data_IF_340610698845
#
_entry.id   IF_340610698845
#
_cell.length_a   1.000
_cell.length_b   1.000
_cell.length_c   1.000
_cell.angle_alpha   90.00
_cell.angle_beta   90.00
_cell.angle_gamma   90.00
#
_symmetry.space_group_name_H-M   'P 1'
#
loop_
_entity.id
_entity.type
_entity.pdbx_description
1 polymer ?
#
# COMPACT_ATOMS: atom_id res chain seq x y z
N UNK A 1 -17.02 -13.55 11.03
CA UNK A 1 -16.69 -12.65 11.87
C UNK A 1 -15.64 -11.81 11.23
N UNK A 2 -14.67 -10.62 10.17
CA UNK A 2 -13.69 -10.20 9.68
C UNK A 2 -13.75 -9.03 10.79
N UNK A 3 -12.82 -9.12 12.20
CA UNK A 3 -12.41 -8.27 12.60
C UNK A 3 -11.60 -6.86 11.90
N UNK A 4 -11.59 -5.30 12.32
CA UNK A 4 -11.66 -4.39 11.38
C UNK A 4 -9.46 -4.55 11.35
N UNK A 5 -8.82 -4.82 10.61
CA UNK A 5 -7.21 -4.95 10.11
C UNK A 5 -7.11 -3.81 9.56
N UNK A 6 -7.70 -2.73 10.10
CA UNK A 6 -7.13 -1.13 9.66
C UNK A 6 -6.65 -0.88 10.66
N UNK A 7 -4.71 -0.75 10.65
CA UNK A 7 -3.74 0.27 11.73
C UNK A 7 -4.32 1.57 11.67
N UNK A 8 -4.70 1.95 12.70
CA UNK A 8 -5.68 3.07 12.74
C UNK A 8 -4.45 4.50 12.44
N UNK A 9 -3.24 4.09 12.01
CA UNK A 9 -2.23 4.79 12.06
C UNK A 9 -2.27 5.40 10.79
N UNK A 10 -2.54 4.36 9.60
CA UNK A 10 -2.23 4.94 8.27
C UNK A 10 -3.69 6.04 7.84
N UNK A 11 -4.83 6.10 8.20
CA UNK A 11 -6.20 6.71 8.16
C UNK A 11 -5.92 7.94 8.96
N UNK A 12 -5.15 8.11 10.02
CA UNK A 12 -4.97 9.03 11.08
C UNK A 12 -3.91 9.67 10.53
N UNK A 13 -2.26 9.46 9.61
CA UNK A 13 -1.39 10.12 9.05
C UNK A 13 -2.24 10.56 7.80
N UNK A 14 -3.36 9.70 6.39
CA UNK A 14 -3.51 10.14 5.53
C UNK A 14 -4.73 11.17 5.68
N UNK A 15 -5.70 11.73 6.68
CA UNK A 15 -6.11 12.75 7.72
C UNK A 15 -5.72 13.91 7.74
N UNK A 16 -4.28 14.12 8.17
CA UNK A 16 -3.00 14.95 9.10
C UNK A 16 -2.64 15.46 7.59
N UNK A 17 -1.83 14.47 6.69
CA UNK A 17 -1.03 15.02 5.44
C UNK A 17 -1.81 15.86 4.55
N UNK A 18 -3.38 15.48 4.40
CA UNK A 18 -4.20 16.23 3.96
C UNK A 18 -4.59 17.36 3.89
N UNK A 19 -4.47 17.79 5.59
CA UNK A 19 -4.74 18.67 6.39
C UNK A 19 -3.83 19.51 6.19
N UNK A 20 -2.15 19.44 6.10
CA UNK A 20 -0.97 19.79 6.21
C UNK A 20 -1.15 20.68 4.48
N UNK A 21 -1.27 19.40 3.95
CA UNK A 21 -1.34 19.98 2.29
C UNK A 21 -2.36 21.24 2.12
N UNK A 22 -3.25 20.91 2.94
CA UNK A 22 -4.49 22.37 2.65
C UNK A 22 -4.72 23.22 3.00
N UNK A 23 -3.21 23.43 3.76
CA UNK A 23 -2.95 24.57 4.82
C UNK A 23 -4.11 24.50 6.25
N UNK A 24 -4.57 23.63 6.13
CA UNK A 24 -5.88 23.72 7.30
C UNK A 24 -5.32 23.25 8.39
N UNK A 25 -3.92 22.74 9.06
CA UNK A 25 -3.30 22.03 10.35
C UNK A 25 -2.07 23.50 10.68
N UNK A 26 -1.86 23.98 11.22
CA UNK A 26 -1.25 25.42 11.95
C UNK A 26 0.22 24.70 11.91
N UNK A 27 0.80 25.02 12.19
CA UNK A 27 2.53 25.13 12.73
C UNK A 27 2.56 23.97 14.00
N UNK A 28 1.84 25.11 14.91
CA UNK A 28 1.79 24.24 16.28
C UNK A 28 0.36 23.38 16.05
N UNK A 29 -0.29 22.70 15.10
CA UNK A 29 -1.24 21.47 14.58
C UNK A 29 -0.50 20.52 14.48
N UNK A 30 0.83 20.95 13.80
CA UNK A 30 1.97 19.58 12.93
C UNK A 30 2.38 19.42 14.22
N UNK A 31 2.95 20.39 14.69
CA UNK A 31 3.90 19.66 16.39
C UNK A 31 3.09 18.89 16.27
N UNK A 32 1.90 18.80 17.06
CA UNK A 32 0.79 18.31 18.53
C UNK A 32 0.66 17.27 17.67
N UNK A 33 0.18 16.58 16.25
CA UNK A 33 0.49 15.64 15.99
C UNK A 33 1.68 14.66 15.76
N UNK A 34 3.00 15.24 15.34
CA UNK A 34 3.64 14.71 15.34
C UNK A 34 3.87 14.44 17.07
N UNK A 35 4.20 15.25 17.99
CA UNK A 35 3.92 14.72 19.29
C UNK A 35 2.96 13.63 19.84
N UNK A 36 1.94 13.18 19.10
CA UNK A 36 0.84 12.56 18.90
C UNK A 36 1.63 11.14 19.11
N UNK A 37 2.37 10.83 17.68
CA UNK A 37 2.19 10.03 16.68
C UNK A 37 3.79 9.30 17.89
N UNK A 38 4.54 10.55 18.00
CA UNK A 38 5.92 9.89 18.93
C UNK A 38 5.54 9.43 20.43
N UNK A 39 4.01 9.83 20.94
CA UNK A 39 4.55 9.37 22.14
C UNK A 39 3.18 7.69 22.00
N UNK A 40 2.33 7.84 21.25
CA UNK A 40 1.95 6.52 21.00
C UNK A 40 3.08 5.41 20.19
N UNK A 41 3.84 5.98 19.48
CA UNK A 41 5.12 4.88 19.32
C UNK A 41 5.86 4.41 20.17
N UNK A 42 5.95 5.40 21.24
CA UNK A 42 6.92 5.21 22.52
C UNK A 42 5.94 4.13 23.49
N UNK A 43 4.85 4.49 23.71
CA UNK A 43 3.59 3.73 24.68
C UNK A 43 3.65 2.20 23.92
N UNK A 44 3.99 2.13 22.59
CA UNK A 44 4.24 0.51 22.17
C UNK A 44 5.03 -0.32 22.38
N UNK A 45 6.30 0.31 23.02
CA UNK A 45 7.63 -0.18 22.64
C UNK A 45 7.80 -1.30 24.48
N UNK A 46 6.93 -0.42 25.25
CA UNK A 46 7.06 -1.51 26.77
C UNK A 46 6.33 -3.00 26.60
N UNK A 47 5.42 -2.52 25.40
CA UNK A 47 4.25 -4.09 24.97
C UNK A 47 5.01 -5.12 24.30
N UNK A 48 6.04 -4.54 23.57
CA UNK A 48 6.72 -5.52 22.48
C UNK A 48 8.18 -6.20 23.66
N UNK A 49 8.13 -5.48 24.80
CA UNK A 49 9.29 -6.36 25.47
C UNK A 49 8.67 -7.07 26.39
N UNK A 50 7.15 -6.90 26.94
CA UNK A 50 6.92 -7.58 28.33
C UNK A 50 6.17 -8.59 28.35
N UNK A 51 6.33 -9.50 27.01
CA UNK A 51 5.61 -10.71 27.02
C UNK A 51 6.30 -11.68 27.24
N UNK A 52 5.66 -13.11 28.07
CA UNK A 52 6.59 -13.85 28.51
C UNK A 52 7.44 -14.76 27.76
N UNK A 53 7.62 -14.61 26.57
CA UNK A 53 8.52 -15.51 25.63
C UNK A 53 10.01 -14.13 25.39
N UNK A 54 9.87 -13.07 26.16
CA UNK A 54 11.39 -12.19 26.58
C UNK A 54 11.91 -12.54 27.43
N UNK A 55 10.91 -13.13 28.62
CA UNK A 55 11.37 -13.15 29.75
C UNK A 55 11.93 -14.81 30.13
N UNK A 56 11.17 -15.40 29.18
CA UNK A 56 11.62 -16.74 29.31
C UNK A 56 13.08 -16.80 28.46
N UNK A 57 13.09 -15.84 27.27
CA UNK A 57 14.62 -16.39 26.79
C UNK A 57 15.84 -14.97 27.73
N UNK A 58 15.40 -14.26 28.34
CA UNK A 58 15.97 -13.83 29.79
C UNK A 58 16.49 -14.65 30.26
N UNK A 59 15.64 -15.49 31.22
CA UNK A 59 16.01 -16.33 32.15
C UNK A 59 17.09 -17.41 31.49
N UNK A 60 17.07 -17.55 30.35
CA UNK A 60 18.29 -19.06 29.60
C UNK A 60 19.39 -18.35 29.32
N UNK A 61 19.72 -16.81 29.18
CA UNK A 61 20.28 -16.54 27.94
C UNK A 61 21.48 -15.21 29.45
N UNK A 62 21.27 -14.57 30.36
CA UNK A 62 22.18 -13.93 31.45
C UNK A 62 22.45 -13.04 30.56
N UNK A 63 22.18 -12.17 29.42
CA UNK A 63 22.51 -11.33 29.06
C UNK A 63 21.13 -10.10 28.47
N UNK A 64 20.95 -8.88 28.94
CA UNK A 64 20.23 -7.96 28.48
C UNK A 64 19.84 -7.93 27.33
N UNK A 65 19.13 -8.48 26.54
CA UNK A 65 18.76 -8.98 25.39
C UNK A 65 18.82 -7.79 24.60
N UNK A 66 19.41 -8.13 22.95
CA UNK A 66 19.81 -6.57 21.92
C UNK A 66 18.48 -6.35 21.60
N UNK A 67 17.48 -7.25 21.64
CA UNK A 67 15.89 -6.48 21.34
C UNK A 67 15.37 -5.40 22.68
N UNK A 68 16.12 -5.68 23.84
CA UNK A 68 15.46 -4.31 24.77
C UNK A 68 16.44 -3.47 24.54
N UNK A 69 17.62 -3.49 24.48
CA UNK A 69 18.67 -2.18 24.13
C UNK A 69 18.08 -1.51 22.82
N UNK A 70 17.92 -2.18 21.93
CA UNK A 70 17.48 -1.34 20.64
C UNK A 70 15.77 -0.63 21.09
N UNK A 71 15.22 -1.45 21.32
CA UNK A 71 13.61 -0.95 22.03
C UNK A 71 13.74 -0.12 22.88
N UNK A 72 14.74 0.35 23.71
CA UNK A 72 15.53 1.01 24.79
C UNK A 72 16.18 2.44 23.88
N UNK A 73 16.68 2.02 23.16
CA UNK A 73 17.32 3.16 22.37
C UNK A 73 16.34 3.88 21.10
N UNK A 74 15.49 3.00 20.84
CA UNK A 74 14.70 3.94 19.77
C UNK A 74 13.52 4.74 20.66
N UNK A 75 13.43 4.26 21.96
CA UNK A 75 12.81 5.31 22.80
C UNK A 75 13.21 6.63 23.15
N UNK A 76 14.74 6.09 23.69
CA UNK A 76 15.55 7.37 23.81
C UNK A 76 15.42 8.46 22.58
N UNK A 77 15.86 7.91 21.38
CA UNK A 77 16.46 9.07 20.08
C UNK A 77 14.86 9.42 19.90
N UNK A 78 13.39 9.02 19.82
CA UNK A 78 11.91 10.13 19.84
C UNK A 78 11.83 10.57 21.07
N UNK A 79 12.20 10.29 22.28
CA UNK A 79 11.91 11.47 23.33
C UNK A 79 12.70 12.58 23.33
N UNK A 80 14.06 12.34 22.51
CA UNK A 80 14.89 13.89 22.29
C UNK A 80 14.18 14.79 21.40
N UNK A 81 13.16 13.93 20.27
CA UNK A 81 12.18 15.02 19.43
C UNK A 81 10.99 15.65 19.83
N UNK A 82 10.72 14.61 20.67
CA UNK A 82 9.19 14.73 21.47
C UNK A 82 9.72 15.93 22.44
N UNK A 83 10.47 15.72 23.68
CA UNK A 83 10.49 16.87 24.25
C UNK A 83 10.80 18.32 23.79
N UNK A 84 11.80 18.43 22.54
CA UNK A 84 12.00 19.65 22.11
C UNK A 84 10.85 20.43 21.44
N UNK A 85 9.68 19.50 20.92
CA UNK A 85 8.30 20.24 20.12
C UNK A 85 7.42 20.51 21.19
N UNK A 86 7.64 19.49 22.17
CA UNK A 86 6.43 19.84 23.39
C UNK A 86 7.18 21.00 23.98
N UNK A 87 8.07 21.74 24.30
CA UNK A 87 9.13 22.82 24.59
C UNK A 87 8.48 23.84 23.38
N UNK A 88 8.79 23.48 22.27
CA UNK A 88 8.25 24.35 21.06
C UNK A 88 7.00 25.01 21.12
N UNK A 89 5.99 23.96 21.58
CA UNK A 89 4.81 24.43 21.53
C UNK A 89 4.46 25.38 22.85
N UNK A 90 5.17 25.29 23.92
CA UNK A 90 4.62 26.16 24.82
C UNK A 90 5.31 27.65 24.56
N UNK A 91 6.35 27.86 23.61
CA UNK A 91 6.92 29.19 23.16
C UNK A 91 7.14 29.49 21.29
N UNK A 92 5.76 30.10 21.07
CA UNK A 92 5.73 30.65 19.65
C UNK A 92 6.46 30.80 19.29
N UNK A 93 7.70 31.71 19.33
CA UNK A 93 8.88 32.33 18.30
C UNK A 93 9.68 30.81 17.79
N UNK A 94 9.82 30.22 18.86
CA UNK A 94 10.90 29.22 18.55
C UNK A 94 10.30 27.89 17.82
N UNK A 95 9.13 28.03 16.93
CA UNK A 95 8.23 26.81 16.66
C UNK A 95 8.45 26.81 15.44
N UNK A 96 9.12 27.57 14.66
CA UNK A 96 9.24 27.73 13.43
C UNK A 96 10.49 27.29 12.86
N UNK A 97 11.49 27.73 13.85
CA UNK A 97 12.97 27.36 14.07
C UNK A 97 12.66 25.41 14.13
N UNK A 98 12.30 25.18 15.32
CA UNK A 98 12.31 23.69 15.57
C UNK A 98 11.50 22.91 14.51
N UNK A 99 10.67 23.51 13.83
CA UNK A 99 9.64 22.32 13.00
C UNK A 99 10.23 22.72 11.14
N UNK A 100 10.64 23.65 11.02
CA UNK A 100 11.83 23.78 9.88
C UNK A 100 13.37 23.87 9.71
N UNK A 101 13.61 24.64 10.42
CA UNK A 101 15.08 24.62 10.48
C UNK A 101 15.95 23.12 11.30
N UNK A 102 15.17 23.06 12.10
CA UNK A 102 15.83 21.82 12.23
C UNK A 102 15.32 20.50 12.06
N UNK A 103 14.20 20.28 11.31
CA UNK A 103 13.61 19.46 10.68
C UNK A 103 14.31 18.10 10.26
N UNK A 104 15.40 18.28 9.33
CA UNK A 104 16.28 17.47 9.04
C UNK A 104 17.00 16.58 10.22
N UNK A 105 17.40 17.14 11.18
CA UNK A 105 18.12 16.64 12.10
C UNK A 105 17.23 15.86 13.43
N UNK A 106 15.69 16.36 13.35
CA UNK A 106 14.61 15.19 13.99
C UNK A 106 14.67 13.88 12.73
N UNK A 107 14.51 14.24 11.33
CA UNK A 107 14.22 12.89 10.45
C UNK A 107 15.62 12.20 11.05
N UNK A 108 16.37 12.54 10.70
CA UNK A 108 17.48 11.94 11.28
C UNK A 108 17.35 10.97 12.48
N UNK A 109 17.39 11.63 13.71
CA UNK A 109 17.32 11.18 15.08
C UNK A 109 15.77 9.86 14.27
N UNK A 110 14.85 9.91 14.33
CA UNK A 110 13.52 9.31 13.82
C UNK A 110 14.28 8.07 13.05
N UNK A 111 14.37 8.49 12.01
CA UNK A 111 14.69 6.94 11.14
C UNK A 111 15.99 5.94 11.94
N UNK A 112 16.74 6.47 12.58
CA UNK A 112 17.97 5.75 13.53
C UNK A 112 16.58 4.98 14.33
N UNK A 113 16.07 5.76 15.08
CA UNK A 113 14.28 4.87 16.08
C UNK A 113 13.82 3.88 14.78
N UNK A 114 13.87 4.61 13.71
CA UNK A 114 12.47 3.94 12.84
C UNK A 114 13.43 2.54 12.74
N UNK A 115 14.90 2.17 12.12
CA UNK A 115 15.22 1.42 11.78
C UNK A 115 15.59 0.51 13.39
N UNK A 116 16.00 1.03 14.45
CA UNK A 116 15.88 0.16 15.66
C UNK A 116 14.48 -0.82 15.48
N UNK A 117 13.28 -0.48 15.87
CA UNK A 117 12.13 -0.69 15.54
C UNK A 117 11.94 -1.81 14.55
N UNK A 118 12.54 -1.58 13.62
CA UNK A 118 12.41 -2.77 12.52
C UNK A 118 13.25 -3.58 12.65
N UNK A 119 14.65 -3.73 13.00
CA UNK A 119 15.05 -4.65 13.43
C UNK A 119 14.84 -5.58 14.36
N UNK A 120 13.70 -4.83 15.24
CA UNK A 120 13.19 -6.27 16.20
C UNK A 120 12.67 -7.43 15.47
N UNK A 121 12.44 -7.17 13.98
CA UNK A 121 11.11 -8.23 12.89
C UNK A 121 12.29 -8.79 12.06
N UNK A 122 13.74 -8.59 11.95
CA UNK A 122 14.71 -9.11 11.03
C UNK A 122 14.57 -10.52 10.76
N UNK A 123 13.81 -11.40 11.97
CA UNK A 123 13.50 -12.68 12.20
C UNK A 123 12.29 -13.02 12.60
N UNK A 124 11.41 -12.62 11.27
CA UNK A 124 9.99 -12.64 11.87
C UNK A 124 9.38 -14.02 11.93
N UNK A 125 9.71 -15.22 11.45
CA UNK A 125 9.63 -16.32 12.52
C UNK A 125 10.93 -17.14 12.38
N UNK A 126 10.91 -17.15 13.74
CA UNK A 126 12.15 -17.97 14.16
C UNK A 126 11.39 -19.22 14.74
N UNK A 127 12.38 -20.41 14.36
CA UNK A 127 11.85 -21.59 14.42
C UNK A 127 11.19 -22.08 15.57
N UNK A 128 11.23 -21.27 16.81
CA UNK A 128 11.13 -21.45 18.64
C UNK A 128 10.50 -20.34 18.88
N UNK A 129 10.19 -20.03 18.50
CA UNK A 129 9.29 -18.27 19.41
C UNK A 129 7.68 -18.13 19.05
N UNK A 130 7.09 -18.29 20.28
CA UNK A 130 5.03 -17.52 20.33
C UNK A 130 5.22 -15.90 19.80
N UNK A 131 6.60 -15.70 18.63
CA UNK A 131 6.80 -13.88 18.46
C UNK A 131 5.31 -13.51 17.44
N UNK A 132 4.63 -14.08 17.04
CA UNK A 132 3.13 -13.94 16.31
C UNK A 132 2.36 -12.41 16.97
N UNK A 133 2.33 -12.33 18.51
CA UNK A 133 1.92 -11.04 19.06
C UNK A 133 2.95 -9.51 19.28
N UNK A 134 4.15 -10.02 19.18
CA UNK A 134 5.59 -8.60 18.93
C UNK A 134 5.88 -8.30 17.63
N UNK A 135 5.09 -8.77 17.11
CA UNK A 135 4.99 -8.39 15.28
C UNK A 135 4.16 -7.46 15.29
N UNK A 136 2.74 -7.58 16.11
CA UNK A 136 1.93 -6.32 15.71
C UNK A 136 2.09 -4.99 16.52
N UNK A 137 2.94 -5.18 17.67
CA UNK A 137 2.96 -4.09 18.18
C UNK A 137 4.50 -3.04 17.67
N UNK A 138 5.03 -4.21 17.51
CA UNK A 138 6.24 -3.14 16.51
C UNK A 138 6.08 -2.83 15.51
N UNK A 139 5.19 -3.39 14.44
CA UNK A 139 4.80 -2.99 13.91
C UNK A 139 3.83 -1.42 13.48
N UNK A 140 2.88 -1.43 14.69
CA UNK A 140 1.67 -0.31 15.56
C UNK A 140 2.97 0.87 15.39
N UNK A 141 4.12 0.40 16.26
CA UNK A 141 4.68 1.49 17.05
C UNK A 141 5.85 2.29 15.81
N UNK A 142 6.38 1.24 14.57
CA UNK A 142 7.13 1.52 13.40
C UNK A 142 6.22 3.14 12.81
N UNK A 143 5.19 2.23 12.39
CA UNK A 143 4.02 3.32 11.70
C UNK A 143 3.87 4.09 12.23
N UNK A 144 3.33 4.84 13.59
CA UNK A 144 3.12 5.80 14.02
C UNK A 144 4.54 6.64 14.10
N UNK A 145 5.69 6.41 14.40
CA UNK A 145 7.13 6.78 14.26
C UNK A 145 7.43 7.15 12.75
N UNK A 146 6.81 6.45 11.69
CA UNK A 146 6.98 6.37 10.20
C UNK A 146 5.82 8.07 9.95
N UNK A 147 4.80 7.91 10.55
CA UNK A 147 3.71 8.98 10.31
C UNK A 147 4.39 10.28 10.96
N UNK A 148 4.86 10.24 12.44
CA UNK A 148 5.69 11.12 12.46
C UNK A 148 7.11 11.74 11.52
N UNK A 149 7.34 10.88 10.77
CA UNK A 149 8.62 11.10 10.16
C UNK A 149 8.04 12.55 8.85
N UNK A 150 7.00 11.17 8.37
CA UNK A 150 5.67 11.61 7.01
C UNK A 150 5.14 13.21 7.31
N UNK A 151 4.78 13.99 8.72
CA UNK A 151 4.22 14.71 9.12
C UNK A 151 5.34 16.14 9.06
N UNK A 152 6.87 16.01 9.29
CA UNK A 152 7.82 16.52 9.43
C UNK A 152 7.34 17.34 8.11
N UNK A 153 8.43 16.19 7.12
CA UNK A 153 8.70 16.33 5.68
C UNK A 153 7.66 16.74 4.86
N UNK A 154 6.33 16.28 5.59
CA UNK A 154 5.14 16.86 4.50
C UNK A 154 5.18 18.45 4.76
N UNK A 155 4.90 18.71 5.90
CA UNK A 155 5.25 20.05 6.43
C UNK A 155 6.43 21.29 5.58
N UNK A 156 7.76 20.39 5.87
CA UNK A 156 9.06 21.05 4.81
C UNK A 156 8.48 21.32 3.63
N UNK A 157 8.44 20.19 2.86
CA UNK A 157 7.64 20.39 1.72
C UNK A 157 6.68 21.57 1.67
N UNK A 158 5.72 22.04 1.83
CA UNK A 158 4.76 22.78 1.97
C UNK A 158 4.75 24.13 2.57
N UNK A 159 5.99 24.28 3.33
CA UNK A 159 6.60 25.87 4.20
C UNK A 159 8.14 26.45 3.22
N UNK A 160 8.78 25.41 3.15
CA UNK A 160 9.60 25.93 2.05
C UNK A 160 9.69 26.46 0.98
N UNK A 161 9.97 27.67 0.49
CA UNK A 161 9.87 28.53 -0.44
C UNK A 161 10.07 27.55 -2.01
N UNK A 162 9.28 27.47 -2.40
CA UNK A 162 8.71 26.74 -4.09
C UNK A 162 9.58 26.26 -5.30
N UNK A 163 10.80 26.87 -5.43
CA UNK A 163 11.83 27.10 -6.15
C UNK A 163 12.96 25.58 -5.64
N UNK A 164 12.78 24.88 -4.80
CA UNK A 164 14.07 24.01 -4.49
C UNK A 164 13.29 22.24 -4.35
N UNK A 165 12.06 22.55 -3.91
CA UNK A 165 11.45 21.03 -3.96
C UNK A 165 10.34 20.17 -4.99
N UNK A 166 10.56 19.57 -5.80
CA UNK A 166 9.45 18.98 -6.51
C UNK A 166 8.44 18.52 -6.20
N UNK A 167 7.39 18.94 -5.32
CA UNK A 167 5.96 18.92 -4.95
C UNK A 167 5.08 18.11 -5.50
N UNK A 168 5.03 18.61 -6.71
CA UNK A 168 4.27 17.14 -7.90
C UNK A 168 4.95 16.04 -7.78
N UNK A 169 6.34 16.05 -8.04
CA UNK A 169 6.76 14.45 -8.32
C UNK A 169 6.94 13.80 -7.12
N UNK A 170 6.93 14.16 -6.15
CA UNK A 170 6.58 13.51 -4.64
C UNK A 170 5.98 13.14 -4.43
N UNK A 171 4.71 13.94 -4.83
CA UNK A 171 2.86 13.72 -4.38
C UNK A 171 2.68 12.19 -5.43
N UNK A 172 3.05 12.59 -6.55
CA UNK A 172 2.75 11.65 -8.02
C UNK A 172 3.58 9.93 -7.40
N UNK A 173 4.87 10.00 -7.29
CA UNK A 173 5.58 8.93 -6.73
C UNK A 173 4.88 8.24 -5.61
N UNK A 174 4.77 9.26 -4.84
CA UNK A 174 4.11 8.39 -3.36
C UNK A 174 3.05 7.42 -3.73
N UNK A 175 2.04 8.51 -4.87
CA UNK A 175 0.30 8.17 -5.17
C UNK A 175 0.90 6.66 -5.81
N UNK A 176 1.77 6.65 -6.84
CA UNK A 176 1.84 5.41 -7.54
C UNK A 176 2.50 4.07 -6.28
N UNK A 177 3.09 4.65 -5.68
CA UNK A 177 3.99 2.90 -4.69
C UNK A 177 2.17 3.10 -3.84
N UNK A 178 1.88 4.15 -3.44
CA UNK A 178 0.56 3.36 -2.42
C UNK A 178 -0.65 2.45 -3.59
N UNK A 179 -0.54 3.02 -4.83
CA UNK A 179 -1.50 2.46 -5.64
C UNK A 179 -1.03 0.68 -5.53
N UNK A 180 0.36 0.72 -5.97
CA UNK A 180 0.70 -0.77 -5.44
C UNK A 180 0.97 -1.93 -4.51
N UNK A 181 1.17 -1.17 -3.44
CA UNK A 181 1.14 -1.47 -1.90
C UNK A 181 -0.50 -1.61 -2.01
N UNK A 182 -1.62 -0.87 -2.45
CA UNK A 182 -3.25 -1.15 -2.35
C UNK A 182 -2.93 -2.57 -3.22
N UNK A 183 -2.43 -2.66 -4.42
CA UNK A 183 -2.71 -3.37 -5.39
C UNK A 183 -2.29 -4.92 -4.57
N UNK A 184 -0.89 -4.61 -4.23
CA UNK A 184 -0.40 -6.34 -3.33
C UNK A 184 -1.42 -6.44 -2.04
N UNK A 185 -2.35 -5.52 -1.05
CA UNK A 185 -2.58 -6.19 -0.05
C UNK A 185 -3.98 -6.25 -0.52
N UNK A 186 -4.75 -5.76 -1.59
CA UNK A 186 -6.04 -6.35 -2.13
C UNK A 186 -5.90 -7.52 -2.41
N UNK A 187 -5.02 -8.10 -3.38
CA UNK A 187 -4.44 -9.36 -3.66
C UNK A 187 -4.58 -10.34 -2.64
N UNK A 188 -3.75 -9.91 -1.71
CA UNK A 188 -3.59 -10.45 -0.85
C UNK A 188 -4.31 -11.04 0.33
N UNK A 189 -5.47 -10.10 1.02
CA UNK A 189 -6.63 -10.04 1.19
C UNK A 189 -7.59 -11.22 0.60
N UNK A 190 -7.75 -11.48 -1.25
CA UNK A 190 -8.52 -11.86 -1.98
C UNK A 190 -8.13 -13.14 -1.98
N UNK A 191 -6.56 -13.87 -1.91
CA UNK A 191 -6.33 -14.74 -2.22
C UNK A 191 -7.04 -15.73 -1.16
N UNK A 192 -7.54 -16.79 -1.46
CA UNK A 192 -7.98 -17.81 -0.50
C UNK A 192 -7.82 -18.58 0.27
N UNK A 193 -7.70 -19.12 1.28
CA UNK A 193 -7.00 -19.79 2.67
C UNK A 193 -6.36 -20.97 1.84
N UNK A 194 -6.86 -21.72 0.47
CA UNK A 194 -6.30 -23.22 -0.28
C UNK A 194 -4.54 -22.75 -0.68
N UNK A 195 -4.80 -21.37 -0.90
CA UNK A 195 -3.20 -20.76 -1.55
C UNK A 195 -1.92 -21.35 -0.32
N UNK A 196 -2.51 -21.02 0.85
CA UNK A 196 -1.55 -20.85 2.14
C UNK A 196 -1.63 -22.37 2.69
N UNK A 197 -2.37 -23.04 1.95
CA UNK A 197 -2.22 -24.89 3.11
C UNK A 197 -0.74 -25.28 2.91
N UNK A 198 0.05 -25.11 1.93
CA UNK A 198 1.12 -25.60 1.80
C UNK A 198 2.68 -24.88 2.69
N UNK A 199 1.90 -23.59 3.24
CA UNK A 199 2.84 -22.79 4.41
C UNK A 199 2.55 -23.66 5.77
N UNK A 200 1.62 -24.06 5.71
CA UNK A 200 1.54 -25.25 7.13
C UNK A 200 1.77 -26.67 7.20
N UNK A 201 2.19 -27.49 6.00
CA UNK A 201 2.78 -28.35 5.86
C UNK A 201 4.50 -27.86 6.06
N UNK A 202 4.54 -27.18 5.45
CA UNK A 202 6.30 -27.08 6.06
C UNK A 202 6.82 -26.58 7.09
N UNK A 203 7.36 -27.82 7.65
CA UNK A 203 7.74 -27.71 9.46
C UNK A 203 8.74 -26.49 9.90
N UNK A 204 8.83 -25.21 9.10
CA UNK A 204 9.08 -23.90 9.31
C UNK A 204 8.47 -23.02 10.68
N UNK A 205 7.78 -23.42 11.03
CA UNK A 205 7.32 -22.47 12.29
C UNK A 205 5.93 -21.10 11.80
N UNK A 206 5.56 -21.60 11.09
CA UNK A 206 4.24 -20.76 10.74
C UNK A 206 3.00 -20.79 11.60
N UNK A 207 2.83 -19.89 12.09
CA UNK A 207 1.68 -19.55 13.19
C UNK A 207 0.36 -19.65 12.55
N UNK A 208 0.42 -20.83 11.41
CA UNK A 208 -0.82 -20.63 10.58
C UNK A 208 -1.36 -19.87 9.94
N UNK A 209 -2.63 -19.90 8.95
CA UNK A 209 -3.02 -19.40 7.89
C UNK A 209 -3.01 -17.84 8.15
N UNK A 210 -4.31 -17.86 9.11
CA UNK A 210 -4.50 -16.59 9.43
C UNK A 210 -3.57 -15.58 10.32
N UNK A 211 -2.52 -16.16 10.70
CA UNK A 211 -1.43 -14.97 11.64
C UNK A 211 -0.43 -14.31 10.22
N UNK A 212 -0.18 -15.78 9.65
CA UNK A 212 0.38 -15.18 8.19
C UNK A 212 -0.39 -14.09 7.24
N UNK A 213 -1.29 -13.97 7.18
CA UNK A 213 -1.84 -13.23 6.18
C UNK A 213 -1.98 -11.76 7.27
N UNK A 214 -2.34 -11.96 8.30
CA UNK A 214 -2.23 -11.08 9.85
C UNK A 214 -0.90 -10.21 9.41
N UNK A 215 0.18 -11.10 9.37
CA UNK A 215 1.35 -10.05 9.49
C UNK A 215 1.56 -9.77 7.98
N UNK A 216 1.40 -10.11 7.10
CA UNK A 216 1.54 -9.59 5.59
C UNK A 216 0.60 -8.54 5.90
N UNK A 217 -0.49 -8.59 5.71
CA UNK A 217 -1.43 -7.30 5.30
C UNK A 217 -1.19 -6.30 6.51
N UNK A 218 -0.67 -6.07 7.95
CA UNK A 218 -0.20 -5.52 8.93
C UNK A 218 1.21 -4.66 8.26
N UNK A 219 2.31 -5.73 7.93
CA UNK A 219 3.45 -5.34 7.02
C UNK A 219 3.23 -4.34 6.10
N UNK A 220 2.38 -4.08 5.05
CA UNK A 220 1.96 -3.72 3.51
C UNK A 220 1.04 -2.77 4.16
N UNK A 221 0.44 -2.46 5.22
CA UNK A 221 -0.26 -1.14 5.75
C UNK A 221 0.96 -0.45 6.29
N UNK A 222 1.89 -1.15 7.19
CA UNK A 222 3.20 0.04 7.70
C UNK A 222 4.07 0.30 6.29
N UNK A 223 4.49 -0.30 5.20
CA UNK A 223 5.07 0.10 4.27
C UNK A 223 4.33 1.02 3.45
N UNK A 224 2.88 1.34 3.58
CA UNK A 224 1.74 2.61 2.84
C UNK A 224 2.05 3.48 3.74
N UNK A 225 2.45 3.64 5.41
CA UNK A 225 3.23 4.49 5.95
C UNK A 225 4.15 5.14 5.57
N UNK A 226 5.67 4.05 4.64
CA UNK A 226 6.60 4.44 4.64
C UNK A 226 6.64 5.48 3.05
N UNK A 227 5.61 4.59 2.43
CA UNK A 227 5.27 5.24 1.15
C UNK A 227 4.98 6.40 1.38
N UNK A 228 4.32 6.70 2.73
CA UNK A 228 4.21 8.16 2.98
C UNK A 228 5.26 9.20 3.23
N UNK A 229 6.01 8.76 3.64
CA UNK A 229 7.71 8.99 4.15
C UNK A 229 8.41 9.73 2.99
N UNK A 230 7.91 9.19 1.58
CA UNK A 230 8.66 9.71 0.67
C UNK A 230 8.57 11.47 0.34
N UNK A 231 10.04 12.13 0.59
CA UNK A 231 9.77 13.40 1.29
C UNK A 231 10.96 14.06 0.36
N UNK A 232 11.34 15.35 0.58
CA UNK A 232 12.31 15.89 0.26
C UNK A 232 13.76 15.02 0.43
N UNK A 233 15.14 15.61 -0.20
CA UNK A 233 16.05 14.86 -0.62
C UNK A 233 16.54 14.53 0.79
N UNK A 234 16.75 12.81 1.73
CA UNK A 234 17.57 12.30 2.45
C UNK A 234 18.85 12.22 2.32
N UNK A 235 19.62 12.95 3.26
CA UNK A 235 21.55 13.01 2.71
C UNK A 235 21.74 11.01 3.13
N UNK A 236 22.73 11.27 3.56
CA UNK A 236 23.55 9.76 3.12
C UNK A 236 23.97 10.18 4.83
N UNK A 237 23.97 9.52 5.36
CA UNK A 237 23.63 7.45 5.98
C UNK A 237 22.18 7.58 6.21
N UNK A 238 21.12 8.58 6.24
CA UNK A 238 20.08 8.37 6.72
C UNK A 238 19.44 7.77 5.74
N UNK A 239 19.45 7.94 4.38
CA UNK A 239 18.89 7.05 3.28
C UNK A 239 19.09 5.45 3.22
N UNK A 240 20.50 5.09 3.60
CA UNK A 240 20.61 3.21 4.10
C UNK A 240 19.83 3.23 5.18
N UNK A 241 19.51 3.65 6.19
CA UNK A 241 18.72 3.32 7.20
C UNK A 241 17.47 3.27 6.76
N UNK A 242 16.81 3.98 5.80
CA UNK A 242 15.71 3.94 5.57
C UNK A 242 15.12 2.75 4.39
N UNK A 243 16.15 2.73 3.37
CA UNK A 243 16.13 1.18 2.53
C UNK A 243 16.44 -0.13 3.25
N UNK A 244 17.42 0.26 4.21
CA UNK A 244 17.22 -1.16 5.31
C UNK A 244 16.07 -1.66 5.82
N UNK A 245 15.77 -0.80 6.51
CA UNK A 245 14.37 -0.65 7.27
C UNK A 245 13.59 -0.88 6.34
N UNK A 246 13.29 -0.76 5.02
CA UNK A 246 12.22 -0.44 4.20
C UNK A 246 12.10 -2.46 3.69
N UNK A 247 13.54 -2.86 3.33
CA UNK A 247 14.14 -4.37 3.16
C UNK A 247 13.63 -5.10 4.09
N UNK A 248 14.32 -5.18 5.28
CA UNK A 248 13.54 -5.90 6.52
C UNK A 248 12.23 -6.26 6.42
N UNK A 249 11.45 -5.42 6.18
CA UNK A 249 9.97 -5.16 6.10
C UNK A 249 9.25 -5.94 4.80
N UNK A 250 9.81 -5.79 4.07
CA UNK A 250 9.49 -6.43 2.51
C UNK A 250 10.00 -8.02 1.90
N UNK A 251 11.01 -8.48 2.70
CA UNK A 251 11.71 -9.15 2.35
C UNK A 251 10.75 -10.46 2.84
N UNK A 252 10.04 -11.13 4.03
CA UNK A 252 9.68 -11.69 4.35
C UNK A 252 8.64 -11.65 3.23
N UNK A 253 7.39 -10.80 2.78
CA UNK A 253 6.82 -10.53 1.91
C UNK A 253 6.70 -10.89 0.53
N UNK A 254 8.35 -11.21 0.09
CA UNK A 254 8.94 -11.63 -0.90
C UNK A 254 9.11 -13.02 -1.18
N UNK A 255 9.54 -13.95 0.61
CA UNK A 255 9.76 -15.13 0.77
C UNK A 255 8.29 -15.83 0.66
N UNK A 256 6.89 -15.18 1.10
CA UNK A 256 6.08 -15.85 1.03
C UNK A 256 5.02 -15.86 -0.66
N UNK A 257 5.44 -14.33 -1.08
CA UNK A 257 5.35 -14.67 -2.62
C UNK A 257 6.02 -15.84 -3.38
N UNK A 258 7.41 -16.26 -3.47
CA UNK A 258 7.84 -17.05 -3.89
C UNK A 258 7.14 -18.07 -3.73
N UNK A 259 7.13 -18.54 -2.46
CA UNK A 259 6.23 -20.16 -2.17
C UNK A 259 4.90 -20.28 -2.73
N UNK A 260 3.85 -19.09 -2.45
CA UNK A 260 2.74 -19.27 -3.34
C UNK A 260 2.86 -19.19 -4.59
N UNK A 261 3.82 -19.08 -5.39
CA UNK A 261 3.85 -18.64 -7.07
C UNK A 261 4.18 -20.12 -7.20
N UNK A 262 5.09 -21.26 -6.75
CA UNK A 262 5.44 -22.34 -6.82
C UNK A 262 4.82 -23.36 -6.77
N UNK A 263 3.42 -22.85 -5.76
CA UNK A 263 2.20 -24.28 -5.44
C UNK A 263 0.79 -23.68 -6.71
N UNK A 264 0.95 -22.36 -7.35
CA UNK A 264 -0.01 -21.67 -7.68
C UNK A 264 0.32 -21.26 -8.88
N UNK A 265 1.04 -20.96 -10.11
CA UNK A 265 1.31 -19.92 -10.92
C UNK A 265 0.27 -19.25 -12.00
N UNK A 266 -0.77 -19.82 -12.10
CA UNK A 266 -1.43 -18.97 -12.61
C UNK A 266 -2.53 -18.55 -12.24
N UNK A 267 -3.09 -18.06 -11.50
CA UNK A 267 -3.68 -17.18 -10.74
C UNK A 267 -3.47 -15.55 -11.20
N UNK A 268 -4.52 -14.86 -11.54
CA UNK A 268 -4.73 -13.62 -11.56
C UNK A 268 -4.22 -12.41 -10.43
N UNK A 269 -4.84 -13.22 -9.60
CA UNK A 269 -3.95 -12.22 -8.65
C UNK A 269 -2.71 -12.15 -7.86
N UNK A 270 -2.20 -13.85 -8.02
CA UNK A 270 -0.74 -13.96 -8.36
C UNK A 270 0.34 -13.05 -9.64
N UNK A 271 -0.13 -13.36 -10.64
CA UNK A 271 0.34 -11.91 -11.61
C UNK A 271 0.47 -10.59 -11.30
N UNK A 272 -0.95 -10.54 -9.95
CA UNK A 272 -0.22 -8.98 -9.65
C UNK A 272 0.45 -9.27 -8.50
N UNK A 273 0.24 -9.83 -7.61
CA UNK A 273 1.40 -10.10 -6.39
C UNK A 273 3.03 -9.86 -6.92
N UNK A 274 3.33 -10.38 -7.93
CA UNK A 274 4.39 -10.65 -8.43
C UNK A 274 4.66 -9.70 -8.97
N UNK A 275 3.81 -8.85 -9.80
CA UNK A 275 4.31 -7.66 -10.32
C UNK A 275 4.25 -6.82 -9.69
N UNK A 276 3.19 -5.97 -8.91
CA UNK A 276 3.39 -5.32 -8.09
C UNK A 276 4.46 -5.41 -6.81
N UNK A 277 4.96 -6.89 -5.73
CA UNK A 277 6.11 -6.79 -5.76
C UNK A 277 7.12 -6.65 -6.51
N UNK A 278 7.53 -6.54 -7.50
CA UNK A 278 9.16 -6.29 -8.42
C UNK A 278 8.78 -4.78 -8.40
N UNK A 279 7.78 -4.20 -8.82
CA UNK A 279 7.42 -2.77 -8.78
C UNK A 279 7.78 -2.03 -7.58
N UNK A 280 7.09 -2.60 -6.03
CA UNK A 280 7.09 -1.98 -5.37
C UNK A 280 8.80 -1.86 -5.01
N UNK A 281 9.41 -2.44 -5.06
CA UNK A 281 10.70 -2.63 -4.54
C UNK A 281 11.63 -1.58 -4.97
N UNK A 282 11.32 -1.88 -6.55
CA UNK A 282 12.07 -0.21 -7.61
C UNK A 282 12.09 0.49 -7.28
N UNK A 283 10.56 1.11 -7.15
CA UNK A 283 10.09 2.32 -7.22
C UNK A 283 10.44 3.32 -5.87
N UNK A 284 10.88 2.29 -4.72
CA UNK A 284 10.91 2.45 -3.70
C UNK A 284 12.68 2.77 -3.84
N UNK A 285 13.69 2.09 -4.36
CA UNK A 285 14.74 2.04 -4.31
C UNK A 285 15.17 3.10 -5.54
N UNK A 286 14.44 3.13 -6.38
CA UNK A 286 15.19 4.51 -7.51
C UNK A 286 13.97 5.87 -6.97
N UNK A 287 13.21 5.83 -6.16
CA UNK A 287 13.34 7.65 -5.55
C UNK A 287 14.63 7.83 -5.25
N UNK A 288 14.44 6.80 -4.02
CA UNK A 288 15.88 7.25 -3.02
C UNK A 288 17.17 7.51 -3.74
N UNK A 289 17.48 6.98 -4.96
CA UNK A 289 18.04 7.07 -6.10
C UNK A 289 18.52 8.33 -7.29
N UNK A 290 17.63 9.10 -6.49
CA UNK A 290 17.31 10.50 -7.15
C UNK A 290 16.89 10.46 -9.54
N UNK A 291 16.07 9.06 -9.10
CA UNK A 291 14.88 8.67 -10.19
C UNK A 291 13.36 9.43 -9.88
N UNK A 292 13.19 10.47 -9.60
CA UNK A 292 11.97 10.98 -9.54
C UNK A 292 11.25 11.75 -10.61
N UNK A 293 10.37 11.41 -10.98
CA UNK A 293 9.93 10.90 -11.85
C UNK A 293 8.33 11.90 -11.93
N UNK A 294 8.03 12.38 -12.47
CA UNK A 294 5.69 12.57 -12.20
C UNK A 294 5.37 12.28 -13.40
N UNK A 295 3.84 11.42 -12.70
CA UNK A 295 3.47 10.85 -14.39
C UNK A 295 3.35 11.37 -15.59
N UNK A 296 3.48 12.60 -15.59
CA UNK A 296 4.29 13.08 -17.35
C UNK A 296 5.65 12.38 -18.15
N UNK A 297 6.32 11.68 -16.64
CA UNK A 297 7.77 11.30 -17.56
C UNK A 297 7.70 9.99 -17.58
N UNK A 298 6.82 9.53 -16.91
CA UNK A 298 6.37 7.93 -17.40
C UNK A 298 6.18 7.06 -18.36
N UNK A 299 6.09 6.16 -18.96
CA UNK A 299 5.68 5.69 -19.28
C UNK A 299 4.36 5.22 -19.44
N UNK A 300 3.24 5.24 -20.36
CA UNK A 300 1.93 5.08 -20.45
C UNK A 300 1.85 3.30 -20.32
N UNK A 301 3.08 2.80 -20.24
CA UNK A 301 2.82 0.66 -19.72
C UNK A 301 3.12 0.74 -18.01
N UNK A 302 3.57 2.07 -17.61
CA UNK A 302 4.16 2.21 -16.41
C UNK A 302 3.07 2.66 -15.35
N UNK A 303 2.00 3.70 -16.37
CA UNK A 303 1.12 4.09 -15.89
C UNK A 303 -0.51 3.53 -15.77
N UNK A 304 -0.35 2.72 -16.82
CA UNK A 304 -1.79 1.62 -16.93
C UNK A 304 -1.84 0.31 -16.14
N UNK A 305 -0.01 -0.05 -15.94
CA UNK A 305 0.15 -1.29 -15.56
C UNK A 305 -0.17 -1.14 -14.07
N UNK A 306 0.36 0.15 -13.47
CA UNK A 306 -0.11 0.62 -11.62
C UNK A 306 -1.29 0.71 -11.47
N UNK A 307 -2.07 1.36 -12.73
CA UNK A 307 -3.69 1.59 -12.15
C UNK A 307 -4.20 0.12 -12.41
N UNK A 308 -4.23 -0.69 -13.36
CA UNK A 308 -5.16 -1.65 -13.39
C UNK A 308 -4.88 -2.61 -12.29
N UNK A 309 -3.67 -2.95 -12.12
CA UNK A 309 -3.28 -3.86 -10.91
C UNK A 309 -4.17 -3.96 -9.92
N UNK A 310 -4.36 -2.36 -9.41
CA UNK A 310 -4.59 -1.50 -7.98
C UNK A 310 -6.16 -1.92 -8.26
N UNK A 311 -6.64 -1.58 -9.19
CA UNK A 311 -8.38 -1.53 -9.85
C UNK A 311 -8.75 -2.76 -9.72
N UNK A 312 -8.02 -4.29 -10.45
CA UNK A 312 -8.27 -5.36 -10.68
C UNK A 312 -8.42 -5.97 -9.20
N UNK A 313 -7.26 -5.37 -8.26
CA UNK A 313 -7.22 -6.35 -7.00
C UNK A 313 -8.47 -5.87 -6.07
N UNK A 314 -8.92 -4.57 -6.60
CA UNK A 314 -9.62 -4.08 -5.34
C UNK A 314 -10.96 -4.54 -5.76
N UNK A 315 -11.42 -4.87 -6.83
CA UNK A 315 -12.63 -5.30 -7.63
C UNK A 315 -12.85 -6.87 -6.91
N UNK A 316 -11.70 -7.50 -7.08
CA UNK A 316 -11.79 -8.61 -6.61
C UNK A 316 -11.94 -8.72 -5.20
N UNK A 317 -11.38 -8.19 -4.12
CA UNK A 317 -11.42 -7.98 -3.07
C UNK A 317 -12.91 -7.58 -2.55
N UNK A 318 -13.30 -6.39 -3.28
CA UNK A 318 -14.58 -6.43 -3.11
C UNK A 318 -15.91 -7.08 -3.41
N UNK A 319 -15.81 -8.12 -4.95
CA UNK A 319 -16.78 -9.14 -5.33
C UNK A 319 -16.82 -9.83 -4.43
N UNK A 320 -15.26 -10.61 -3.27
CA UNK A 320 -15.34 -11.49 -2.38
C UNK A 320 -16.23 -10.72 -1.00
N UNK A 321 -16.17 -9.79 -0.62
CA UNK A 321 -17.07 -9.24 0.62
C UNK A 321 -18.45 -8.94 0.02
N UNK A 322 -18.48 -8.68 -0.72
CA UNK A 322 -20.29 -8.68 -1.54
C UNK A 322 -20.63 -9.87 -1.70
N UNK A 323 -19.95 -11.23 -1.92
CA UNK A 323 -20.54 -12.92 -1.93
C UNK A 323 -20.88 -13.06 -0.20
N UNK A 324 -19.68 -13.09 0.09
CA UNK A 324 -19.80 -13.17 1.68
C UNK A 324 -21.30 -12.46 2.40
N UNK A 325 -21.95 -11.86 2.29
CA UNK A 325 -23.19 -11.30 2.34
C UNK A 325 -24.25 -12.33 2.32
N UNK A 326 -25.26 -11.90 3.21
CA UNK A 326 -26.62 -12.86 3.41
C UNK A 326 -27.84 -11.95 3.18
N UNK A 327 -28.45 -11.69 2.32
CA UNK A 327 -28.30 -12.41 0.75
C UNK A 327 -26.64 -11.55 0.28
N UNK A 328 -26.06 -11.96 -0.74
CA UNK A 328 -25.34 -11.65 -1.43
C UNK A 328 -26.12 -10.43 -2.12
N UNK A 329 -25.13 -9.32 -1.98
CA UNK A 329 -25.46 -8.18 -2.22
C UNK A 329 -25.41 -7.80 -3.88
N UNK A 330 -26.41 -7.33 -4.35
CA UNK A 330 -26.80 -7.23 -5.72
C UNK A 330 -25.71 -6.43 -6.36
N UNK A 331 -24.82 -5.62 -6.07
CA UNK A 331 -23.79 -5.20 -6.93
C UNK A 331 -23.00 -6.18 -7.34
N UNK A 332 -23.01 -7.60 -7.02
CA UNK A 332 -21.53 -8.56 -7.57
C UNK A 332 -21.77 -8.90 -8.81
N UNK A 333 -22.73 -8.44 -9.79
CA UNK A 333 -22.84 -8.72 -11.17
C UNK A 333 -22.11 -7.46 -12.05
N UNK A 334 -22.01 -6.37 -11.76
CA UNK A 334 -21.72 -5.49 -12.08
C UNK A 334 -20.19 -4.99 -11.55
N UNK A 335 -19.88 -5.61 -10.65
CA UNK A 335 -18.23 -5.58 -10.25
C UNK A 335 -17.51 -6.58 -10.59
N UNK A 336 -17.85 -7.83 -11.03
CA UNK A 336 -17.35 -8.90 -11.39
C UNK A 336 -17.60 -8.57 -13.44
N UNK A 337 -18.05 -8.00 -13.52
CA UNK A 337 -18.14 -7.49 -15.22
C UNK A 337 -17.07 -5.91 -15.11
N UNK A 338 -16.98 -5.54 -14.27
CA UNK A 338 -16.04 -4.85 -14.23
C UNK A 338 -14.66 -5.22 -14.08
N UNK A 339 -14.68 -6.12 -13.08
CA UNK A 339 -13.01 -6.67 -13.20
C UNK A 339 -12.72 -7.89 -14.37
N UNK A 340 -13.79 -8.53 -14.63
CA UNK A 340 -13.36 -9.14 -16.33
C UNK A 340 -12.60 -8.47 -17.10
N UNK A 341 -13.60 -7.28 -17.71
CA UNK A 341 -13.23 -6.07 -18.49
C UNK A 341 -11.82 -6.12 -18.04
N UNK A 342 -11.50 -5.26 -17.05
CA UNK A 342 -10.42 -4.79 -16.97
C UNK A 342 -9.00 -6.09 -16.69
N UNK A 343 -9.26 -7.12 -16.46
CA UNK A 343 -8.20 -8.22 -17.08
C UNK A 343 -7.96 -8.68 -18.27
N UNK A 344 -9.61 -9.22 -18.94
CA UNK A 344 -9.05 -8.61 -20.76
C UNK A 344 -7.84 -7.55 -20.88
N UNK A 345 -8.58 -6.01 -20.28
CA UNK A 345 -7.17 -5.22 -20.99
C UNK A 345 -5.72 -5.14 -20.07
N UNK A 346 -5.55 -6.02 -18.74
CA UNK A 346 -4.46 -6.00 -18.39
C UNK A 346 -3.69 -7.19 -18.93
N UNK A 347 -4.34 -8.40 -19.55
CA UNK A 347 -3.71 -9.14 -20.74
C UNK A 347 -3.74 -9.03 -21.49
N UNK A 348 -4.34 -8.06 -22.43
CA UNK A 348 -4.27 -6.90 -23.80
C UNK A 348 -2.60 -6.29 -23.64
N UNK A 349 -2.61 -5.55 -22.58
CA UNK A 349 -1.58 -4.49 -21.90
C UNK A 349 -0.31 -4.93 -21.79
N UNK A 350 -0.35 -6.22 -20.98
CA UNK A 350 0.78 -6.71 -20.27
C UNK A 350 1.24 -7.95 -20.59
N UNK A 351 0.25 -8.86 -21.40
CA UNK A 351 0.03 -9.88 -21.81
C UNK A 351 1.63 -10.38 -22.97
N UNK A 352 2.03 -8.51 -23.91
CA UNK A 352 3.00 -8.62 -24.45
C UNK A 352 4.20 -8.32 -23.73
N UNK A 353 4.80 -9.75 -22.97
CA UNK A 353 6.00 -9.66 -23.29
C UNK A 353 6.99 -9.73 -24.36
N UNK A 354 7.56 -9.12 -24.68
CA UNK A 354 8.45 -9.09 -26.04
C UNK A 354 7.24 -8.04 -27.14
N UNK A 355 8.11 -6.94 -27.42
CA UNK A 355 7.28 -6.52 -28.89
C UNK A 355 6.50 -5.80 -29.33
N UNK A 356 5.36 -5.48 -28.94
CA UNK A 356 4.17 -4.94 -29.44
C UNK A 356 4.32 -3.78 -28.65
N UNK A 357 4.28 -2.51 -29.58
CA UNK A 357 4.70 -0.97 -28.89
C UNK A 357 2.50 -0.67 -28.57
N UNK A 358 2.72 -0.35 -27.10
CA UNK A 358 2.20 0.18 -26.24
C UNK A 358 0.85 1.03 -27.04
N UNK A 359 1.84 2.06 -28.16
CA UNK A 359 0.93 2.92 -29.05
C UNK A 359 0.49 2.77 -29.95
N UNK A 360 0.09 1.04 -30.32
CA UNK A 360 -0.92 0.72 -31.02
C UNK A 360 -2.25 -0.18 -30.69
N UNK A 361 -2.11 -0.21 -29.34
CA UNK A 361 -2.56 -1.14 -28.19
C UNK A 361 -4.27 -0.27 -27.94
N UNK A 362 -3.15 0.97 -27.17
CA UNK A 362 -4.08 1.97 -26.61
C UNK A 362 -4.95 2.94 -27.41
N UNK A 363 -4.33 2.54 -28.60
CA UNK A 363 -5.03 3.42 -30.00
C UNK A 363 -6.27 2.82 -31.01
N UNK A 364 -6.00 1.42 -30.03
CA UNK A 364 -8.10 0.57 -30.97
C UNK A 364 -8.80 1.44 -30.20
N UNK A 365 -9.83 1.49 -30.65
CA UNK A 365 -10.92 2.08 -30.57
C UNK A 365 -11.41 0.93 -29.28
N UNK A 366 -11.30 0.14 -29.47
CA UNK A 366 -11.03 -1.20 -28.38
C UNK A 366 -11.24 -1.00 -26.89
N UNK A 367 -9.88 -0.38 -26.33
CA UNK A 367 -9.27 0.05 -25.57
C UNK A 367 -9.90 0.98 -24.64
N UNK A 368 -10.25 2.46 -24.74
CA UNK A 368 -11.05 3.38 -24.58
C UNK A 368 -12.30 2.67 -24.23
N UNK A 369 -12.82 1.67 -25.00
CA UNK A 369 -14.36 1.10 -25.10
C UNK A 369 -14.36 0.38 -23.83
N UNK A 370 -13.39 -0.33 -23.69
CA UNK A 370 -13.50 -1.09 -22.35
C UNK A 370 -13.23 -0.74 -21.53
N UNK A 371 -12.55 0.54 -21.13
CA UNK A 371 -12.18 1.02 -19.88
C UNK A 371 -13.54 2.16 -19.70
N UNK A 372 -14.22 2.31 -20.58
CA UNK A 372 -15.53 2.97 -20.66
C UNK A 372 -17.10 1.80 -19.99
N UNK A 373 -17.03 0.60 -20.77
CA UNK A 373 -17.77 -0.39 -19.86
C UNK A 373 -17.62 -0.49 -18.73
N UNK A 374 -15.92 -0.41 -18.59
CA UNK A 374 -15.67 -0.39 -16.65
C UNK A 374 -16.75 0.43 -16.14
N UNK A 375 -16.28 1.43 -16.58
CA UNK A 375 -16.77 2.32 -16.13
C UNK A 375 -18.15 2.31 -15.79
N UNK A 376 -18.67 2.49 -16.76
CA UNK A 376 -20.45 2.20 -16.61
C UNK A 376 -21.12 1.20 -15.92
N UNK A 377 -19.73 0.13 -15.72
CA UNK A 377 -20.59 -1.40 -14.79
C UNK A 377 -20.26 -0.14 -13.36
N UNK A 378 -19.54 0.43 -13.09
CA UNK A 378 -19.42 1.00 -11.58
C UNK A 378 -20.46 2.35 -11.64
N UNK A 379 -21.54 2.80 -12.00
CA UNK A 379 -21.93 3.25 -12.63
C UNK A 379 -23.23 2.82 -12.42
N UNK A 380 -23.69 1.44 -12.28
CA UNK A 380 -24.63 0.97 -12.46
C UNK A 380 -24.83 0.36 -10.80
N UNK A 381 -23.98 0.49 -9.96
CA UNK A 381 -23.91 0.34 -8.74
C UNK A 381 -24.29 1.71 -7.72
N UNK A 382 -25.20 1.63 -6.63
CA UNK A 382 -25.29 2.28 -5.70
C UNK A 382 -24.72 2.20 -4.74
N UNK A 383 -24.30 2.94 -3.57
CA UNK A 383 -23.65 2.73 -2.47
C UNK A 383 -24.01 1.95 -1.30
N UNK A 384 -25.52 2.41 -0.72
CA UNK A 384 -25.91 1.70 -0.27
C UNK A 384 -26.00 0.16 -0.44
N UNK A 385 -25.74 0.31 -1.31
CA UNK A 385 -25.70 -1.64 -1.55
C UNK A 385 -24.58 -2.50 -1.23
N UNK A 386 -23.24 -1.67 -1.30
CA UNK A 386 -22.40 -2.29 -0.49
C UNK A 386 -22.46 -2.80 1.06
N UNK A 387 -21.80 -3.92 1.58
CA UNK A 387 -22.01 -4.54 2.40
C UNK A 387 -21.14 -3.75 3.67
N UNK A 388 -20.38 -2.78 3.63
CA UNK A 388 -19.65 -2.01 4.62
C UNK A 388 -19.72 -0.40 4.47
N UNK A 389 -20.34 0.56 4.13
CA UNK A 389 -20.73 1.57 4.22
C UNK A 389 -19.88 2.93 4.38
N UNK A 390 -18.68 1.61 5.60
CA UNK A 390 -17.04 2.91 5.47
C UNK A 390 -16.34 2.54 4.62
N UNK A 391 -16.25 1.18 4.38
CA UNK A 391 -14.80 1.13 3.79
C UNK A 391 -14.92 0.57 2.72
N UNK A 392 -16.00 -0.51 2.07
CA UNK A 392 -16.38 -0.60 0.87
C UNK A 392 -16.73 0.84 0.23
N UNK A 393 -17.46 1.58 0.59
CA UNK A 393 -17.65 2.63 0.21
C UNK A 393 -16.49 3.51 -0.46
N UNK A 394 -15.41 3.88 -0.09
CA UNK A 394 -14.03 4.30 -0.01
C UNK A 394 -13.58 3.27 -0.85
N UNK A 395 -13.11 1.92 -0.94
CA UNK A 395 -12.70 1.18 -2.40
C UNK A 395 -13.58 1.73 -3.30
N UNK A 396 -15.04 1.39 -3.25
CA UNK A 396 -15.45 1.42 -4.13
C UNK A 396 -15.45 2.98 -5.19
N UNK A 397 -15.09 4.14 -4.65
CA UNK A 397 -15.07 5.50 -5.01
C UNK A 397 -13.46 5.93 -5.43
N UNK A 398 -12.93 4.85 -4.82
CA UNK A 398 -11.36 5.11 -5.46
C UNK A 398 -11.26 3.70 -6.80
N UNK A 399 -11.95 2.95 -6.86
CA UNK A 399 -12.20 2.54 -7.94
C UNK A 399 -13.18 3.54 -9.25
N UNK A 400 -13.77 3.95 -9.02
CA UNK A 400 -14.45 4.82 -10.08
C UNK A 400 -13.01 6.18 -10.27
N UNK A 401 -12.57 6.47 -9.04
CA UNK A 401 -11.70 7.95 -9.63
C UNK A 401 -10.29 6.47 -10.70
N UNK A 402 -10.43 5.76 -9.94
CA UNK A 402 -9.17 5.54 -10.89
C UNK A 402 -9.47 4.98 -12.41
N UNK A 403 -10.60 4.47 -12.45
CA UNK A 403 -11.35 4.34 -13.74
C UNK A 403 -11.36 5.59 -14.86
N UNK A 404 -11.73 6.16 -14.42
CA UNK A 404 -12.22 8.14 -14.83
C UNK A 404 -10.51 8.48 -14.97
N UNK A 405 -9.20 8.22 -14.29
CA UNK A 405 -8.24 8.63 -14.62
C UNK A 405 -7.45 8.00 -15.86
N UNK A 406 -7.82 6.30 -16.36
CA UNK A 406 -7.38 5.77 -17.30
C UNK A 406 -7.96 6.52 -18.31
N UNK A 407 -9.10 6.96 -18.06
CA UNK A 407 -9.66 6.78 -19.01
C UNK A 407 -8.96 8.80 -19.92
N UNK A 408 -8.98 9.55 -18.88
CA UNK A 408 -8.71 10.70 -18.50
C UNK A 408 -7.27 10.89 -19.82
N UNK A 409 -6.33 9.91 -19.50
CA UNK A 409 -5.34 9.48 -19.57
C UNK A 409 -5.52 8.87 -21.33
N UNK A 410 -6.25 8.15 -21.68
CA UNK A 410 -6.62 7.76 -22.79
C UNK A 410 -6.98 8.14 -23.80
N UNK A 411 -7.55 9.72 -23.70
CA UNK A 411 -8.56 10.87 -24.24
C UNK A 411 -7.18 11.76 -24.79
N UNK A 412 -6.37 11.93 -23.92
CA UNK A 412 -5.70 12.96 -23.93
C UNK A 412 -4.24 12.51 -24.89
N UNK A 413 -3.73 11.18 -24.53
CA UNK A 413 -2.66 10.61 -25.66
C UNK A 413 -3.58 10.90 -26.62
N UNK A 414 -4.48 10.24 -26.78
CA UNK A 414 -6.10 10.42 -28.42
C UNK A 414 -5.70 11.81 -28.87
N UNK A 415 -6.21 12.55 -28.05
CA UNK A 415 -5.85 14.17 -28.53
C UNK A 415 -4.46 14.55 -29.24
N UNK A 416 -3.44 14.22 -28.74
CA UNK A 416 -1.80 14.11 -28.60
C UNK A 416 -1.69 13.70 -30.08
N UNK A 417 -2.00 12.66 -30.43
CA UNK A 417 -2.35 12.07 -32.39
C UNK A 417 -2.86 12.16 -33.36
N UNK A 418 -3.00 12.86 -34.50
CA UNK A 418 -4.40 13.00 -35.09
C UNK A 418 -5.09 12.06 -34.99
N UNK A 419 -6.57 11.95 -35.17
CA UNK A 419 -8.03 11.18 -35.54
C UNK A 419 -7.35 9.84 -36.45
N UNK A 420 -7.30 8.73 -35.28
CA UNK A 420 -7.72 7.70 -35.95
C UNK A 420 -9.10 7.14 -35.79
N UNK A 421 -9.32 6.70 -36.81
CA UNK A 421 -10.63 5.91 -37.18
C UNK A 421 -11.07 4.73 -36.29
N UNK A 422 -11.71 5.18 -35.70
CA UNK A 422 -12.23 3.42 -35.01
C UNK A 422 -12.61 2.71 -35.96
N UNK A 423 -12.29 1.51 -35.84
CA UNK A 423 -12.13 0.13 -36.10
C UNK A 423 -14.41 -0.36 -35.82
N UNK A 424 -15.01 -0.07 -36.61
CA UNK A 424 -16.45 -1.03 -36.64
C UNK A 424 -16.21 -2.24 -36.54
N UNK A 425 -16.64 -2.78 -35.58
CA UNK A 425 -17.17 -4.58 -35.50
C UNK A 425 -16.59 -5.52 -34.31
N UNK A 426 -16.41 -4.59 -33.55
CA UNK A 426 -15.20 -5.13 -32.48
C UNK A 426 -16.23 -5.60 -31.31
N UNK A 427 -17.18 -3.85 -31.07
CA UNK A 427 -18.07 -4.54 -30.02
C UNK A 427 -18.99 -5.57 -30.20
N UNK A 428 -19.85 -5.63 -30.82
CA UNK A 428 -20.15 -7.07 -31.04
C UNK A 428 -19.94 -8.55 -31.22
N UNK A 429 -18.51 -8.69 -31.39
CA UNK A 429 -17.73 -10.06 -30.78
C UNK A 429 -17.38 -9.92 -29.66
N UNK A 430 -17.45 -8.53 -28.59
CA UNK A 430 -16.69 -8.45 -27.52
C UNK A 430 -18.20 -8.90 -26.62
N UNK A 431 -18.86 -8.35 -26.95
CA UNK A 431 -19.95 -8.92 -26.23
C UNK A 431 -21.18 -10.20 -26.53
N UNK A 432 -20.83 -10.62 -28.12
CA UNK A 432 -20.95 -12.29 -27.60
C UNK A 432 -20.15 -13.00 -27.23
N UNK A 433 -18.77 -12.79 -27.22
CA UNK A 433 -18.00 -13.91 -26.21
C UNK A 433 -18.17 -13.98 -25.06
N UNK A 434 -18.30 -12.43 -24.15
CA UNK A 434 -19.15 -12.51 -23.34
C UNK A 434 -20.39 -12.93 -22.81
N UNK A 435 -21.10 -12.88 -23.46
CA UNK A 435 -22.40 -13.70 -23.59
C UNK A 435 -22.33 -15.34 -23.46
N UNK A 436 -20.88 -15.97 -23.82
CA UNK A 436 -20.97 -17.00 -23.87
C UNK A 436 -19.65 -17.68 -22.53
N UNK A 437 -19.94 -16.67 -21.35
CA UNK A 437 -18.86 -16.96 -20.21
C UNK A 437 -19.53 -17.02 -19.43
N UNK A 438 -20.66 -16.32 -19.88
CA UNK A 438 -21.90 -15.87 -18.49
C UNK A 438 -22.74 -17.20 -18.09
N UNK A 439 -22.67 -17.69 -19.16
CA UNK A 439 -23.84 -19.08 -19.86
C UNK A 439 -22.78 -20.12 -19.03
N UNK A 440 -21.46 -19.95 -19.05
CA UNK A 440 -20.94 -21.02 -18.68
C UNK A 440 -20.82 -20.97 -17.21
N UNK A 441 -20.91 -19.68 -16.37
CA UNK A 441 -20.90 -19.21 -14.87
C UNK A 441 -22.42 -20.54 -14.85
N UNK A 442 -23.30 -19.94 -15.55
CA UNK A 442 -24.84 -20.08 -15.13
C UNK A 442 -25.29 -21.67 -15.05
N UNK A 443 -24.60 -22.23 -16.08
CA UNK A 443 -24.80 -23.86 -16.34
C UNK A 443 -24.08 -24.93 -15.51
N UNK A 444 -22.99 -24.13 -15.10
CA UNK A 444 -22.08 -25.21 -13.82
C UNK A 444 -22.65 -24.23 -12.48
N UNK A 445 -23.65 -23.30 -12.01
CA UNK A 445 -23.79 -23.20 -10.87
C UNK A 445 -25.55 -24.08 -10.63
N UNK A 446 -26.05 -24.75 -11.59
CA UNK A 446 -26.83 -25.55 -11.33
C UNK A 446 -26.67 -26.87 -12.07
N UNK A 447 -25.79 -27.45 -12.17
CA UNK A 447 -24.87 -28.37 -12.01
C UNK A 447 -24.51 -28.99 -10.64
N UNK A 448 -24.13 -27.69 -9.91
CA UNK A 448 -24.51 -28.49 -8.50
C UNK A 448 -24.95 -27.92 -7.37
N UNK A 449 -26.39 -28.42 -8.12
CA UNK A 449 -27.74 -28.57 -7.03
C UNK A 449 -28.48 -29.82 -6.78
#
# INVERSE_FOLDING_TARGET
MYMGWWLPAGRFYEAVSNGIRRGKISQKGVAMKVCYALEKSISKLPEVLWNDGVKLAEEASGKNSVYIERARHAAQLMSVVYDKLTAACQAPDDLGKILIEDAKQHVTLLLAALNEIVMLRERPFPENMRMGIDCFKACSASSYLAAAIGFIQNHECYTVGSGKIDRKGIFEARTRLCLKLDALLDSWIALPEKAFSHLIEDKEGFLGIRITKSYVVSSLEELRVFAHMLGPEIIWPDRCMLLNSFSTLFMPIQKLEIKINETNPCGILNKIINQATKDIEKDFKDYYENERHRDTDISDKEFFTCHLLRTIAAGHALTLRCLDCEPASPCVDDISLYVIVLKDLLFRYVGSLEEERIEDVAYSGSFLNLVRIARDSLCRIQTDTLPNQINDVVVFNNMKKTIEKLEERCINTRKGRREVKEPEGIIDEILALLSTEVKDVGDKSKASS
#
